data_IF_782695569738
#
_entry.id   IF_782695569738
#
_cell.length_a   1.000
_cell.length_b   1.000
_cell.length_c   1.000
_cell.angle_alpha   90.00
_cell.angle_beta   90.00
_cell.angle_gamma   90.00
#
_symmetry.space_group_name_H-M   'P 1'
#
loop_
_entity.id
_entity.type
_entity.pdbx_description
1 polymer ?
#
# COMPACT_ATOMS: atom_id res chain seq x y z
N UNK A 1 1.21 21.19 -24.12
CA UNK A 1 1.30 21.37 -25.39
C UNK A 1 0.62 20.05 -26.02
N UNK A 2 -0.27 19.37 -25.89
CA UNK A 2 0.25 17.95 -26.98
C UNK A 2 0.31 18.66 -28.32
N UNK A 3 1.09 18.05 -29.05
CA UNK A 3 1.24 18.20 -30.59
C UNK A 3 -0.27 17.84 -31.47
N UNK A 4 -0.64 18.88 -31.96
CA UNK A 4 -2.07 18.96 -33.29
C UNK A 4 -1.79 17.67 -34.18
N UNK A 5 -0.66 16.75 -34.45
CA UNK A 5 -0.72 15.77 -35.09
C UNK A 5 -1.23 14.19 -34.56
N UNK A 6 -0.99 14.02 -33.57
CA UNK A 6 -1.86 12.92 -32.64
C UNK A 6 -3.05 13.00 -32.47
N UNK A 7 -4.27 13.96 -32.70
CA UNK A 7 -5.45 13.98 -32.63
C UNK A 7 -6.28 13.25 -33.50
N UNK A 8 -6.78 11.87 -33.35
CA UNK A 8 -7.53 11.79 -33.76
C UNK A 8 -9.80 11.94 -33.40
N UNK A 9 -9.99 12.18 -33.88
CA UNK A 9 -11.56 12.76 -33.40
C UNK A 9 -12.44 12.19 -34.77
N UNK A 10 -12.91 10.66 -33.15
CA UNK A 10 -13.91 10.49 -33.47
C UNK A 10 -15.33 11.19 -34.01
N UNK A 11 -16.03 11.80 -34.82
CA UNK A 11 -16.81 12.88 -34.84
C UNK A 11 -18.38 12.07 -34.16
N UNK A 12 -18.26 11.13 -34.54
CA UNK A 12 -20.03 10.31 -33.99
C UNK A 12 -19.63 9.81 -32.66
N UNK A 13 -18.77 9.82 -31.84
CA UNK A 13 -18.62 8.96 -30.50
C UNK A 13 -18.55 9.95 -29.37
N UNK A 14 -18.56 11.36 -29.56
CA UNK A 14 -17.43 11.95 -28.58
C UNK A 14 -16.77 11.79 -28.04
N UNK A 15 -15.51 11.58 -28.39
CA UNK A 15 -14.57 11.01 -27.73
C UNK A 15 -13.13 11.38 -28.53
N UNK A 16 -12.29 11.48 -27.42
CA UNK A 16 -11.31 12.22 -27.55
C UNK A 16 -10.23 11.44 -27.01
N UNK A 17 -8.60 10.80 -27.71
CA UNK A 17 -7.86 10.17 -27.19
C UNK A 17 -6.48 10.78 -27.18
N UNK A 18 -5.68 10.84 -26.41
CA UNK A 18 -4.34 10.99 -26.86
C UNK A 18 -3.28 10.51 -26.36
N UNK A 19 -2.20 9.92 -26.85
CA UNK A 19 -1.39 8.67 -26.52
C UNK A 19 -0.06 9.39 -26.86
N UNK A 20 0.56 9.52 -25.81
CA UNK A 20 2.27 8.99 -25.42
C UNK A 20 2.39 7.89 -25.78
N UNK A 21 3.59 7.31 -25.96
CA UNK A 21 4.23 6.56 -26.73
C UNK A 21 3.91 4.93 -25.40
N UNK A 22 3.68 5.26 -24.31
CA UNK A 22 3.09 3.83 -23.77
C UNK A 22 1.63 4.18 -23.02
N UNK A 23 1.00 5.08 -22.70
CA UNK A 23 -0.29 5.36 -22.58
C UNK A 23 -1.25 5.97 -22.92
N UNK A 24 -2.47 5.71 -22.94
CA UNK A 24 -3.61 6.51 -23.87
C UNK A 24 -4.69 6.30 -22.55
N UNK A 25 -5.40 7.99 -23.07
CA UNK A 25 -6.22 8.31 -22.35
C UNK A 25 -7.56 8.70 -23.16
N UNK A 26 -8.92 8.05 -23.35
CA UNK A 26 -10.06 8.92 -23.49
C UNK A 26 -10.57 9.30 -22.94
N UNK A 27 -11.17 10.41 -23.56
CA UNK A 27 -12.17 11.19 -23.06
C UNK A 27 -13.54 10.95 -23.56
N UNK A 28 -14.70 10.91 -22.79
CA UNK A 28 -15.80 10.53 -23.60
C UNK A 28 -16.81 11.85 -22.57
N UNK A 29 -17.60 12.62 -23.07
CA UNK A 29 -18.43 13.33 -22.75
C UNK A 29 -19.72 13.65 -23.38
N UNK A 30 -20.81 13.78 -22.97
CA UNK A 30 -22.24 14.19 -22.85
C UNK A 30 -22.31 15.82 -23.75
N UNK A 31 -21.05 16.36 -23.16
CA UNK A 31 -20.73 18.10 -23.47
C UNK A 31 -19.58 18.03 -24.54
N UNK A 32 -20.18 19.19 -25.16
CA UNK A 32 -19.36 19.85 -26.67
C UNK A 32 -17.96 19.34 -26.15
N UNK A 33 -17.09 18.46 -26.87
CA UNK A 33 -15.66 18.09 -26.72
C UNK A 33 -14.72 19.60 -26.95
N UNK A 34 -15.14 20.46 -27.89
CA UNK A 34 -13.97 21.42 -28.20
C UNK A 34 -14.63 22.38 -27.40
N UNK A 35 -15.73 22.89 -26.77
CA UNK A 35 -15.39 24.08 -25.14
C UNK A 35 -14.58 23.03 -24.65
N UNK A 36 -14.52 21.74 -23.78
CA UNK A 36 -13.59 21.54 -23.00
C UNK A 36 -12.03 21.48 -23.15
N UNK A 37 -11.76 21.15 -24.49
CA UNK A 37 -10.30 21.30 -24.97
C UNK A 37 -10.63 22.55 -24.92
N UNK A 38 -10.86 23.63 -25.01
CA UNK A 38 -10.68 25.19 -25.46
C UNK A 38 -10.95 25.30 -24.00
N UNK A 39 -11.22 24.89 -23.06
CA UNK A 39 -11.39 25.58 -21.22
C UNK A 39 -12.62 26.77 -21.40
N UNK A 40 -13.57 26.61 -22.49
CA UNK A 40 -14.88 27.51 -22.12
C UNK A 40 -15.52 27.07 -21.00
N UNK A 41 -16.26 27.86 -20.88
CA UNK A 41 -17.45 27.71 -19.54
C UNK A 41 -18.20 27.43 -20.57
N UNK A 42 -19.62 26.22 -19.80
CA UNK A 42 -20.49 25.33 -20.11
C UNK A 42 -21.01 25.59 -18.96
N UNK A 43 -22.48 26.16 -19.45
CA UNK A 43 -23.41 25.89 -18.59
C UNK A 43 -24.29 24.94 -18.66
N UNK A 44 -24.33 24.02 -17.27
CA UNK A 44 -25.21 22.74 -17.30
C UNK A 44 -26.82 22.83 -17.24
N UNK A 45 -27.38 22.41 -18.32
CA UNK A 45 -28.76 22.50 -17.78
C UNK A 45 -29.52 21.51 -17.63
N UNK A 46 -28.87 19.94 -17.61
CA UNK A 46 -28.96 19.05 -17.28
C UNK A 46 -28.05 18.17 -16.75
N UNK A 47 -28.55 16.94 -16.16
CA UNK A 47 -27.34 15.89 -15.97
C UNK A 47 -26.66 15.21 -17.15
N UNK A 48 -25.40 15.51 -17.05
CA UNK A 48 -24.16 15.65 -17.96
C UNK A 48 -22.83 15.01 -17.48
N UNK A 49 -22.12 14.00 -18.13
CA UNK A 49 -21.41 13.39 -17.78
C UNK A 49 -20.27 13.64 -18.24
N UNK A 50 -18.52 13.34 -17.93
CA UNK A 50 -17.63 13.28 -18.22
C UNK A 50 -16.87 11.87 -17.78
N UNK A 51 -16.33 11.12 -18.65
CA UNK A 51 -15.85 9.85 -18.41
C UNK A 51 -13.98 10.08 -19.03
N UNK A 52 -13.34 10.03 -18.23
CA UNK A 52 -11.87 9.86 -18.57
C UNK A 52 -11.40 8.44 -18.39
N UNK A 53 -11.33 7.53 -19.44
CA UNK A 53 -10.40 6.19 -19.27
C UNK A 53 -9.12 6.32 -19.64
N UNK A 54 -8.23 5.52 -19.23
CA UNK A 54 -6.73 5.31 -19.24
C UNK A 54 -6.67 3.85 -19.72
N UNK A 55 -5.64 3.63 -20.75
CA UNK A 55 -6.03 2.49 -21.43
C UNK A 55 -6.58 1.37 -21.85
N UNK A 56 -7.64 1.83 -21.56
CA UNK A 56 -8.73 0.86 -22.01
C UNK A 56 -9.93 1.77 -22.44
N UNK A 57 -10.11 1.52 -23.86
CA UNK A 57 -11.50 2.24 -25.02
C UNK A 57 -12.78 1.46 -24.27
N UNK A 58 -13.23 2.38 -23.65
CA UNK A 58 -14.63 1.83 -23.35
C UNK A 58 -15.95 1.98 -24.26
N UNK A 59 -16.85 1.28 -24.74
CA UNK A 59 -17.73 1.44 -25.40
C UNK A 59 -18.94 0.13 -24.93
N UNK A 60 -20.31 0.97 -25.13
CA UNK A 60 -20.87 2.08 -25.03
C UNK A 60 -20.56 2.84 -24.15
N UNK A 61 -20.78 4.38 -24.67
CA UNK A 61 -20.62 5.33 -23.57
C UNK A 61 -22.03 6.29 -23.32
N UNK A 62 -22.86 6.01 -22.64
CA UNK A 62 -24.19 7.35 -22.79
C UNK A 62 -24.59 7.50 -20.82
N UNK A 63 -25.44 8.04 -20.92
CA UNK A 63 -25.73 8.66 -19.40
C UNK A 63 -26.51 7.75 -18.30
N UNK A 64 -27.01 6.92 -18.94
CA UNK A 64 -27.91 5.42 -18.54
C UNK A 64 -26.86 4.61 -17.81
N UNK A 65 -25.81 4.44 -18.64
CA UNK A 65 -24.44 3.21 -18.41
C UNK A 65 -23.76 4.14 -17.19
N UNK A 66 -23.68 5.44 -17.45
CA UNK A 66 -22.41 6.35 -16.41
C UNK A 66 -23.41 6.13 -15.23
N UNK A 67 -24.74 6.97 -14.93
CA UNK A 67 -25.82 5.98 -13.94
C UNK A 67 -25.39 4.72 -13.04
N UNK A 68 -25.43 3.68 -14.10
CA UNK A 68 -25.51 2.15 -13.44
C UNK A 68 -24.20 2.45 -12.93
N UNK A 69 -23.03 2.78 -13.33
CA UNK A 69 -21.52 2.32 -12.87
C UNK A 69 -21.77 3.68 -11.83
N UNK A 70 -21.70 4.50 -11.63
CA UNK A 70 -22.10 5.30 -10.62
C UNK A 70 -23.08 4.29 -9.00
N UNK A 71 -23.84 4.00 -9.85
CA UNK A 71 -25.15 3.03 -8.52
C UNK A 71 -23.94 1.97 -7.74
N UNK A 72 -23.03 0.86 -9.12
CA UNK A 72 -22.53 0.08 -8.56
C UNK A 72 -21.06 0.54 -7.75
N UNK A 73 -20.86 1.67 -7.82
CA UNK A 73 -19.59 1.92 -7.18
C UNK A 73 -20.02 2.31 -5.65
N UNK A 74 -21.32 3.53 -5.53
CA UNK A 74 -21.93 3.55 -4.51
C UNK A 74 -22.30 2.08 -3.44
N UNK A 75 -23.07 0.82 -4.18
CA UNK A 75 -23.35 -0.32 -3.80
C UNK A 75 -22.06 -0.87 -3.32
N UNK A 76 -20.98 -0.74 -3.87
CA UNK A 76 -19.84 -1.26 -3.56
C UNK A 76 -18.94 -0.94 -2.50
N UNK A 77 -19.42 0.39 -1.81
CA UNK A 77 -18.59 1.57 -0.72
C UNK A 77 -19.72 0.78 0.18
N UNK A 78 -21.06 0.79 0.13
CA UNK A 78 -22.02 0.99 1.03
C UNK A 78 -21.71 -0.28 1.36
N UNK A 79 -21.62 -1.33 1.11
CA UNK A 79 -21.43 -2.58 1.02
C UNK A 79 -20.26 -2.81 1.68
N UNK A 80 -19.31 -2.17 1.40
CA UNK A 80 -17.98 -2.44 2.10
C UNK A 80 -17.78 -1.82 3.54
N UNK A 81 -18.93 -0.64 3.78
CA UNK A 81 -18.99 -0.14 5.33
C UNK A 81 -19.61 -0.65 6.16
N UNK A 82 -20.35 -1.46 5.46
CA UNK A 82 -21.81 -1.94 5.90
C UNK A 82 -21.48 -3.67 6.88
N UNK A 83 -20.19 -3.85 6.09
CA UNK A 83 -19.53 -5.00 7.04
C UNK A 83 -18.48 -5.13 8.15
N UNK A 84 -18.08 -3.46 8.35
CA UNK A 84 -17.45 -2.92 9.77
C UNK A 84 -17.81 -3.38 10.98
N UNK A 85 -17.52 -3.63 11.53
CA UNK A 85 -17.92 -3.55 13.17
C UNK A 85 -18.39 -2.56 13.81
N UNK A 86 -19.43 -2.04 14.22
CA UNK A 86 -19.98 -1.00 14.78
C UNK A 86 -19.75 -0.86 16.36
N UNK A 87 -19.51 0.16 16.94
CA UNK A 87 -18.91 0.84 17.98
C UNK A 87 -19.96 1.69 18.87
N UNK A 88 -19.93 1.92 20.06
CA UNK A 88 -20.40 2.23 21.23
C UNK A 88 -20.94 4.10 20.64
N UNK A 89 -19.12 4.75 20.30
CA UNK A 89 -19.01 6.08 19.65
C UNK A 89 -18.52 6.16 18.66
N UNK A 90 -18.43 7.13 18.12
CA UNK A 90 -17.18 7.59 17.17
C UNK A 90 -17.44 6.76 15.45
N UNK A 91 -18.38 6.01 15.46
CA UNK A 91 -18.76 5.32 14.00
C UNK A 91 -18.41 6.23 12.80
N UNK A 92 -18.83 7.45 12.67
CA UNK A 92 -18.86 8.38 11.48
C UNK A 92 -16.99 8.69 11.18
N UNK A 93 -16.21 8.90 12.91
CA UNK A 93 -15.22 8.97 12.51
C UNK A 93 -14.10 7.74 12.12
N UNK A 94 -14.67 6.49 12.52
CA UNK A 94 -13.93 5.21 12.42
C UNK A 94 -14.50 5.11 11.30
N UNK A 95 -15.49 4.56 10.47
CA UNK A 95 -15.61 4.34 9.32
C UNK A 95 -14.84 5.49 8.20
N UNK A 96 -14.78 6.71 8.44
CA UNK A 96 -13.75 7.51 7.28
C UNK A 96 -12.82 7.28 7.26
N UNK A 97 -11.82 6.60 8.89
CA UNK A 97 -10.32 6.34 8.58
C UNK A 97 -10.56 4.83 7.93
N UNK A 98 -11.43 4.35 8.43
CA UNK A 98 -11.30 2.83 7.21
C UNK A 98 -11.31 3.30 5.83
N UNK A 99 -12.21 3.90 5.50
CA UNK A 99 -12.13 4.21 4.09
C UNK A 99 -10.86 4.60 3.33
N UNK A 100 -10.07 5.68 4.24
CA UNK A 100 -8.60 6.08 3.78
C UNK A 100 -8.20 4.94 3.66
N UNK A 101 -7.83 4.10 4.73
CA UNK A 101 -6.75 3.04 4.51
C UNK A 101 -7.45 1.92 3.39
N UNK A 102 -8.81 1.66 2.90
CA UNK A 102 -9.28 1.46 2.21
C UNK A 102 -9.14 1.83 0.65
N UNK A 103 -8.56 3.03 0.65
CA UNK A 103 -8.53 3.77 -0.61
C UNK A 103 -6.59 3.48 -0.94
N UNK A 104 -5.89 2.91 0.66
CA UNK A 104 -4.64 3.20 0.38
C UNK A 104 -4.13 1.71 -0.01
N UNK A 105 -5.35 0.96 -0.24
CA UNK A 105 -5.14 -0.62 -0.46
C UNK A 105 -5.00 -1.24 -2.04
N UNK A 106 -4.37 -1.79 -2.37
CA UNK A 106 -4.61 -2.12 -3.97
C UNK A 106 -5.21 -3.06 -4.23
N UNK A 107 -5.56 -3.67 -5.51
CA UNK A 107 -5.86 -4.83 -5.69
C UNK A 107 -5.31 -5.96 -5.41
N UNK A 108 -3.77 -6.30 -5.32
CA UNK A 108 -3.30 -7.05 -5.05
C UNK A 108 -3.34 -7.79 -3.49
N UNK A 109 -3.27 -6.74 -2.92
CA UNK A 109 -3.21 -6.09 -1.39
C UNK A 109 -2.38 -5.29 -0.74
N UNK A 110 -1.04 -5.21 -1.40
CA UNK A 110 0.11 -3.71 -1.01
C UNK A 110 -0.85 -2.60 -0.60
N UNK A 111 -0.75 -1.99 0.65
CA UNK A 111 -1.22 -0.91 1.33
C UNK A 111 -0.08 0.33 0.70
N UNK A 112 -0.49 1.35 0.13
CA UNK A 112 0.47 2.43 0.13
C UNK A 112 0.41 3.26 1.72
N UNK A 113 1.74 3.77 2.17
CA UNK A 113 1.61 4.87 3.08
C UNK A 113 1.36 5.81 2.56
N UNK A 114 1.49 6.34 1.40
CA UNK A 114 0.53 7.71 1.25
C UNK A 114 0.16 7.32 -0.50
N UNK A 115 -0.67 8.16 -0.55
CA UNK A 115 -1.02 8.69 -2.18
C UNK A 115 -0.15 9.29 -3.23
N UNK A 116 0.66 10.29 -2.22
CA UNK A 116 1.83 11.58 -2.68
C UNK A 116 2.64 11.42 -2.33
N UNK A 117 3.30 11.85 -3.43
CA UNK A 117 4.73 12.45 -3.38
C UNK A 117 5.13 13.43 -3.07
N UNK A 118 6.39 14.54 -2.33
CA UNK A 118 6.87 15.22 -2.31
C UNK A 118 6.17 16.57 -1.64
N UNK A 119 5.23 16.21 -0.75
CA UNK A 119 4.31 17.01 0.08
C UNK A 119 5.36 17.31 1.21
N UNK A 120 5.56 18.64 1.74
CA UNK A 120 6.47 18.85 2.77
C UNK A 120 5.86 18.37 3.84
N UNK A 121 6.99 18.22 4.77
CA UNK A 121 6.09 17.95 6.48
C UNK A 121 5.91 19.32 7.15
N UNK A 122 6.84 20.54 6.54
CA UNK A 122 6.91 21.64 6.82
C UNK A 122 7.38 22.54 5.77
N UNK A 123 6.38 23.71 4.93
CA UNK A 123 6.35 23.90 3.61
C UNK A 123 7.72 24.85 3.59
N UNK A 124 8.52 25.01 2.57
CA UNK A 124 9.47 25.29 2.29
C UNK A 124 11.09 24.93 2.83
N UNK A 125 10.70 23.82 3.69
CA UNK A 125 12.06 22.65 3.97
C UNK A 125 11.93 21.68 3.37
N UNK A 126 12.97 20.78 3.44
CA UNK A 126 13.88 19.48 2.57
C UNK A 126 13.00 18.04 2.63
N UNK A 127 12.21 18.00 3.43
CA UNK A 127 11.79 16.48 4.40
C UNK A 127 10.28 16.18 3.40
N UNK A 128 10.73 16.27 1.87
CA UNK A 128 9.27 16.14 1.06
C UNK A 128 9.74 14.53 0.45
N UNK A 129 9.16 13.60 0.62
CA UNK A 129 9.63 12.32 0.70
C UNK A 129 8.45 11.70 -0.09
N UNK A 130 8.84 10.79 -1.34
CA UNK A 130 8.02 9.80 -2.00
C UNK A 130 7.18 8.48 -0.83
N UNK A 131 5.96 8.54 -0.83
CA UNK A 131 5.45 7.98 0.04
C UNK A 131 4.24 6.81 -0.39
N UNK A 132 4.51 6.62 -2.16
CA UNK A 132 3.70 5.80 -2.87
C UNK A 132 4.24 4.58 -2.82
N UNK A 133 4.46 3.96 -1.95
CA UNK A 133 5.33 2.41 -1.48
C UNK A 133 4.46 2.02 -0.39
N UNK A 134 4.89 0.73 -0.62
CA UNK A 134 4.15 -0.41 0.74
C UNK A 134 5.18 -0.88 1.75
N UNK A 135 5.43 0.13 3.00
CA UNK A 135 6.24 -0.25 4.21
C UNK A 135 5.26 -1.56 4.61
N UNK A 136 6.23 -2.78 5.01
CA UNK A 136 5.75 -3.69 5.82
C UNK A 136 4.88 -3.58 6.91
N UNK A 137 5.47 -2.18 8.09
CA UNK A 137 4.90 -1.77 8.83
C UNK A 137 3.48 -1.23 9.01
N UNK A 138 3.78 -0.17 7.96
CA UNK A 138 2.92 0.63 7.94
C UNK A 138 1.26 0.16 7.48
N UNK A 139 1.76 -1.02 6.33
CA UNK A 139 0.77 -2.20 5.95
C UNK A 139 0.23 -2.71 6.78
N UNK A 140 1.46 -3.58 7.97
CA UNK A 140 1.10 -4.70 8.77
C UNK A 140 -0.59 -3.68 9.66
N UNK A 141 0.24 -2.32 10.19
CA UNK A 141 -0.74 -2.38 11.18
C UNK A 141 -2.12 -1.46 10.73
N UNK A 142 -2.00 -1.30 9.34
CA UNK A 142 -3.14 -1.03 8.55
C UNK A 142 -4.24 -2.19 8.31
N UNK A 143 -3.62 -3.43 8.21
CA UNK A 143 -4.01 -4.49 8.00
C UNK A 143 -4.64 -5.45 9.00
N UNK A 144 -4.07 -5.36 9.83
CA UNK A 144 -4.26 -5.76 11.32
C UNK A 144 -5.42 -4.89 12.05
N UNK A 145 -5.87 -3.63 11.90
CA UNK A 145 -6.83 -3.00 12.13
C UNK A 145 -8.19 -3.05 11.18
N UNK A 146 -8.11 -3.17 9.68
CA UNK A 146 -8.62 -4.30 9.22
C UNK A 146 -9.37 -4.66 9.66
N UNK A 147 -8.56 -6.14 9.96
CA UNK A 147 -8.72 -7.56 10.03
C UNK A 147 -9.59 -7.63 11.31
N UNK A 148 -8.99 -6.79 12.69
CA UNK A 148 -10.04 -7.03 13.68
C UNK A 148 -11.17 -6.53 13.75
N UNK A 149 -11.70 -5.48 12.56
CA UNK A 149 -13.43 -4.77 12.47
C UNK A 149 -14.13 -5.67 11.44
N UNK A 150 -13.96 -7.05 11.02
CA UNK A 150 -13.66 -7.54 10.08
C UNK A 150 -14.03 -7.41 8.74
N UNK A 151 -12.83 -6.97 8.09
CA UNK A 151 -12.37 -6.72 6.61
C UNK A 151 -11.19 -7.77 6.67
N UNK A 152 -11.71 -9.04 6.55
CA UNK A 152 -10.70 -10.59 7.22
C UNK A 152 -10.24 -10.60 5.72
N UNK A 153 -11.04 -10.53 4.57
CA UNK A 153 -10.44 -10.15 3.04
C UNK A 153 -9.10 -9.30 2.51
N UNK A 154 -9.04 -8.42 3.03
CA UNK A 154 -7.99 -7.72 2.89
C UNK A 154 -6.70 -8.48 3.81
N UNK A 155 -7.16 -8.50 4.85
CA UNK A 155 -5.36 -9.35 5.78
C UNK A 155 -5.02 -10.80 4.52
N UNK A 156 -5.93 -11.28 3.83
CA UNK A 156 -5.87 -12.60 3.05
C UNK A 156 -5.07 -12.19 1.76
N UNK A 157 -5.57 -11.03 0.88
CA UNK A 157 -4.97 -10.16 0.43
C UNK A 157 -3.52 -10.23 0.42
N UNK A 158 -3.39 -9.02 1.64
CA UNK A 158 -2.10 -9.00 2.06
C UNK A 158 -0.61 -10.06 2.00
N UNK A 159 -1.70 -10.87 2.84
CA UNK A 159 -0.87 -12.15 3.16
C UNK A 159 0.01 -12.88 1.77
N UNK A 160 -1.07 -12.61 0.56
CA UNK A 160 -1.09 -13.77 -0.70
C UNK A 160 0.62 -12.37 -1.18
N UNK A 161 0.18 -11.47 -1.15
CA UNK A 161 1.35 -10.15 -1.50
C UNK A 161 2.31 -9.97 -1.33
N UNK A 162 2.49 -10.67 0.36
CA UNK A 162 3.90 -10.69 1.40
C UNK A 162 4.01 -11.91 0.78
N UNK A 163 3.66 -12.99 0.70
CA UNK A 163 4.21 -14.17 0.22
C UNK A 163 4.78 -14.28 -1.62
N UNK A 164 4.24 -13.58 -2.20
CA UNK A 164 4.68 -13.84 -3.75
C UNK A 164 5.62 -12.47 -3.87
N UNK A 165 5.95 -11.31 -2.76
CA UNK A 165 7.48 -11.05 -2.54
C UNK A 165 8.72 -11.58 -2.38
N UNK A 166 8.46 -12.72 -1.36
CA UNK A 166 9.68 -13.13 -0.55
C UNK A 166 9.65 -14.47 -0.83
N UNK A 167 9.35 -14.89 -2.61
CA UNK A 167 9.59 -15.99 -2.67
C UNK A 167 10.74 -16.67 -3.19
N UNK A 168 12.24 -15.47 -3.36
CA UNK A 168 13.41 -15.93 -3.53
C UNK A 168 13.94 -16.15 -1.92
N UNK A 169 14.18 -17.53 -1.89
CA UNK A 169 14.53 -17.72 -0.52
C UNK A 169 16.48 -17.43 -0.50
N UNK A 170 16.85 -16.70 -1.07
CA UNK A 170 18.21 -15.93 -1.17
C UNK A 170 18.17 -14.42 -1.20
N UNK A 171 16.93 -13.70 -0.93
CA UNK A 171 16.92 -12.34 -1.03
C UNK A 171 16.92 -12.29 0.40
N UNK A 172 17.60 -10.57 0.48
CA UNK A 172 17.45 -9.89 1.87
C UNK A 172 15.73 -9.10 1.85
N UNK A 173 15.27 -9.23 3.04
CA UNK A 173 13.92 -8.83 3.07
C UNK A 173 14.55 -6.90 3.06
N UNK A 174 13.30 -6.03 2.37
CA UNK A 174 13.65 -4.74 2.59
C UNK A 174 12.16 -4.44 3.41
N UNK A 175 12.44 -3.23 4.05
CA UNK A 175 11.12 -2.55 4.39
C UNK A 175 10.59 -1.91 3.49
N UNK A 176 10.19 -2.25 2.85
CA UNK A 176 9.44 -1.41 2.02
C UNK A 176 9.54 -1.49 0.16
N UNK A 177 8.13 -1.83 -0.40
CA UNK A 177 8.05 -2.60 -1.76
C UNK A 177 7.45 -1.93 -2.48
N UNK A 178 7.37 -1.81 -3.94
CA UNK A 178 6.74 -1.35 -5.17
C UNK A 178 5.45 -1.71 -4.78
N UNK A 179 4.13 -0.79 -5.59
CA UNK A 179 2.60 -1.60 -5.40
C UNK A 179 2.67 -2.86 -5.59
N UNK A 180 3.11 -3.20 -6.69
CA UNK A 180 3.35 -4.83 -7.77
C UNK A 180 4.20 -5.12 -7.17
N UNK A 181 5.07 -5.34 -5.96
CA UNK A 181 6.62 -6.11 -5.35
C UNK A 181 7.83 -5.41 -5.93
N UNK A 182 8.05 -4.31 -6.83
CA UNK A 182 9.01 -4.04 -6.97
C UNK A 182 9.74 -3.41 -6.14
N UNK A 183 11.28 -3.97 -6.09
CA UNK A 183 12.08 -3.71 -5.02
C UNK A 183 13.26 -2.81 -5.46
N UNK A 184 13.35 -2.25 -6.39
CA UNK A 184 14.38 -1.15 -6.83
C UNK A 184 13.78 0.16 -6.68
N UNK A 185 13.45 1.24 -5.86
CA UNK A 185 12.83 2.02 -5.25
C UNK A 185 13.59 3.30 -5.52
N UNK A 186 14.98 3.52 -6.44
CA UNK A 186 15.95 4.32 -6.67
C UNK A 186 14.91 6.06 -6.20
N UNK A 187 15.51 6.88 -5.33
CA UNK A 187 15.21 7.97 -4.95
C UNK A 187 15.79 8.85 -6.51
N UNK A 188 15.22 9.40 -7.18
CA UNK A 188 15.38 10.66 -7.98
C UNK A 188 14.86 11.78 -7.70
N UNK A 189 15.78 12.89 -7.79
CA UNK A 189 15.38 14.65 -7.79
C UNK A 189 14.88 14.89 -8.95
N UNK A 190 13.60 15.61 -9.11
CA UNK A 190 12.81 16.37 -9.94
C UNK A 190 13.64 17.74 -10.26
N UNK A 191 14.34 18.28 -10.49
CA UNK A 191 15.06 19.61 -10.12
C UNK A 191 14.08 20.60 -11.14
N UNK A 192 13.62 19.84 -11.84
CA UNK A 192 12.79 20.78 -13.14
C UNK A 192 11.27 21.40 -12.42
N UNK A 193 10.35 20.86 -11.18
CA UNK A 193 9.83 21.22 -10.47
C UNK A 193 9.81 22.19 -8.92
N UNK A 194 9.21 22.61 -9.25
CA UNK A 194 9.29 23.75 -7.66
C UNK A 194 8.67 23.26 -6.61
N UNK A 195 7.97 22.00 -6.44
CA UNK A 195 6.99 21.01 -5.35
C UNK A 195 6.20 22.47 -4.94
N UNK A 196 5.25 21.35 -3.97
CA UNK A 196 4.23 22.41 -3.22
C UNK A 196 4.61 23.79 -2.72
N UNK A 197 4.11 24.74 -2.55
CA UNK A 197 4.14 25.92 -2.13
C UNK A 197 5.97 26.43 -2.25
N UNK A 198 6.49 25.75 -3.81
CA UNK A 198 7.94 26.02 -3.78
C UNK A 198 8.58 25.23 -2.65
N UNK A 199 8.34 24.24 -1.91
CA UNK A 199 8.90 23.10 -1.12
C UNK A 199 10.04 22.17 -1.86
N UNK A 200 11.26 22.35 -1.81
CA UNK A 200 12.03 21.28 -2.76
C UNK A 200 12.47 20.20 -1.87
N UNK A 201 13.45 19.26 -2.29
CA UNK A 201 13.37 18.69 -3.50
C UNK A 201 12.13 17.95 -3.75
N UNK A 202 11.46 18.08 -5.14
CA UNK A 202 10.84 17.41 -5.46
C UNK A 202 11.18 15.80 -5.89
N UNK A 203 10.84 14.31 -5.01
CA UNK A 203 11.53 13.16 -5.44
C UNK A 203 10.36 12.23 -6.00
N UNK A 204 11.07 11.46 -7.00
CA UNK A 204 10.00 10.00 -6.97
C UNK A 204 11.29 9.15 -7.08
N UNK A 205 10.68 7.64 -5.98
CA UNK A 205 11.87 6.92 -4.67
C UNK A 205 11.49 7.26 -4.23
N UNK A 206 12.59 6.21 -3.02
CA UNK A 206 12.52 6.56 -1.75
C UNK A 206 13.65 5.84 -1.33
N UNK A 207 14.80 6.18 -0.81
CA UNK A 207 15.88 5.75 -0.57
C UNK A 207 15.87 5.06 0.70
N UNK A 208 14.78 4.95 1.41
CA UNK A 208 14.86 4.20 2.99
C UNK A 208 14.96 2.92 2.08
N UNK A 209 14.58 2.46 1.14
CA UNK A 209 14.23 1.02 0.59
C UNK A 209 15.73 0.16 0.62
N UNK A 210 16.62 0.68 1.03
CA UNK A 210 18.31 0.27 1.32
C UNK A 210 18.06 0.50 2.49
N UNK A 211 17.53 0.58 3.75
CA UNK A 211 17.65 0.66 5.37
C UNK A 211 17.26 -0.45 5.95
N UNK A 212 18.09 -0.96 7.02
CA UNK A 212 17.60 -1.99 7.78
C UNK A 212 17.14 -1.12 9.08
N UNK A 213 15.74 -1.78 8.97
CA UNK A 213 14.48 -1.18 10.00
C UNK A 213 14.02 -2.34 10.80
N UNK A 214 14.86 -2.92 12.28
CA UNK A 214 14.51 -3.83 12.58
C UNK A 214 13.05 -4.08 13.26
N UNK A 215 12.37 -2.97 13.55
CA UNK A 215 11.00 -2.84 13.89
C UNK A 215 9.60 -3.69 13.01
N UNK A 216 10.40 -3.60 11.71
CA UNK A 216 9.13 -4.02 10.66
C UNK A 216 8.66 -5.28 10.86
N UNK A 217 9.62 -6.06 11.11
CA UNK A 217 9.65 -7.59 11.49
C UNK A 217 8.28 -8.02 12.40
N UNK A 218 8.45 -7.31 13.25
CA UNK A 218 7.71 -7.53 14.61
C UNK A 218 5.91 -7.17 13.97
N UNK A 219 5.99 -6.20 13.53
CA UNK A 219 4.15 -6.14 13.15
C UNK A 219 4.28 -6.65 12.02
N UNK A 220 4.71 -6.92 11.36
CA UNK A 220 4.48 -8.54 10.44
C UNK A 220 4.41 -9.60 11.16
N UNK A 221 4.90 -9.87 11.95
CA UNK A 221 4.91 -11.18 12.67
C UNK A 221 3.67 -11.53 13.27
N UNK A 222 3.53 -10.14 14.09
CA UNK A 222 1.76 -9.55 15.00
C UNK A 222 0.80 -9.76 14.27
N UNK A 223 1.24 -9.76 13.07
CA UNK A 223 -0.23 -10.06 12.00
C UNK A 223 -0.19 -11.49 11.89
N UNK A 224 0.98 -11.82 11.31
CA UNK A 224 0.73 -13.34 10.54
C UNK A 224 0.34 -14.24 12.08
N UNK A 225 0.62 -13.79 13.46
CA UNK A 225 0.32 -14.62 14.13
C UNK A 225 -1.11 -14.77 14.76
N UNK A 226 -1.73 -13.51 14.33
CA UNK A 226 -3.29 -13.51 14.11
C UNK A 226 -3.91 -13.93 13.41
N UNK A 227 -3.73 -13.98 12.11
CA UNK A 227 -3.48 -14.54 11.02
C UNK A 227 -3.55 -16.29 11.24
N UNK A 228 -2.93 -16.90 11.57
CA UNK A 228 -3.14 -18.33 11.77
C UNK A 228 -3.97 -18.14 13.23
N UNK A 229 -3.90 -17.72 13.87
CA UNK A 229 -4.99 -17.64 14.82
C UNK A 229 -6.60 -17.70 14.32
N UNK A 230 -6.94 -16.94 13.48
CA UNK A 230 -8.49 -16.26 13.04
C UNK A 230 -8.96 -16.83 12.01
N UNK A 231 -7.72 -17.31 11.23
CA UNK A 231 -8.09 -17.21 9.38
C UNK A 231 -8.04 -19.33 9.23
N UNK A 232 -8.95 -19.72 9.11
CA UNK A 232 -8.99 -20.67 8.67
C UNK A 232 -8.18 -21.07 7.03
N UNK A 233 -7.21 -22.45 7.05
CA UNK A 233 -6.07 -22.63 6.24
C UNK A 233 -6.40 -23.28 5.59
N UNK A 234 -6.27 -23.87 4.29
CA UNK A 234 -5.40 -25.00 3.73
C UNK A 234 -4.31 -25.43 4.30
N UNK A 235 -3.67 -26.87 3.91
CA UNK A 235 -2.86 -27.26 4.91
C UNK A 235 -1.23 -26.46 3.91
N UNK A 236 -1.53 -26.58 2.80
CA UNK A 236 -0.84 -25.60 1.50
C UNK A 236 -0.81 -24.69 2.28
N UNK A 237 -1.39 -23.49 2.35
CA UNK A 237 -1.50 -22.29 2.82
C UNK A 237 -0.59 -21.96 3.90
N UNK A 238 -1.01 -22.94 5.23
CA UNK A 238 -0.62 -23.08 6.27
C UNK A 238 1.36 -23.65 6.39
N UNK A 239 1.58 -24.09 5.64
CA UNK A 239 3.00 -24.57 5.08
C UNK A 239 3.74 -23.56 4.29
N UNK A 240 3.16 -23.10 3.48
CA UNK A 240 3.65 -21.89 2.90
C UNK A 240 3.93 -20.96 3.71
N UNK A 241 2.87 -20.24 4.35
CA UNK A 241 3.54 -19.44 5.45
C UNK A 241 4.48 -19.78 6.31
N UNK A 242 4.65 -21.14 7.26
CA UNK A 242 5.58 -21.42 8.11
C UNK A 242 6.80 -21.42 7.27
N UNK A 243 6.97 -21.55 5.77
CA UNK A 243 8.02 -21.64 5.00
C UNK A 243 8.60 -19.81 5.29
N UNK A 244 7.73 -18.98 5.16
CA UNK A 244 7.66 -17.42 5.54
C UNK A 244 8.39 -17.21 6.77
N UNK A 245 7.40 -17.64 7.62
CA UNK A 245 7.69 -17.62 9.44
C UNK A 245 9.57 -17.55 9.48
N UNK A 246 9.77 -18.79 9.43
CA UNK A 246 11.47 -19.63 9.42
C UNK A 246 12.35 -18.83 8.67
N UNK A 247 11.40 -18.08 7.50
CA UNK A 247 13.14 -16.88 6.65
C UNK A 247 12.89 -16.11 7.41
N UNK A 248 11.85 -15.12 8.01
CA UNK A 248 11.98 -13.66 8.52
C UNK A 248 12.36 -13.97 10.24
N UNK A 249 12.49 -14.93 10.53
CA UNK A 249 12.92 -15.08 11.84
C UNK A 249 14.19 -15.50 11.85
N UNK A 250 14.73 -15.97 10.90
CA UNK A 250 16.03 -16.54 10.87
C UNK A 250 17.22 -14.83 10.26
N UNK A 251 16.21 -13.86 9.86
CA UNK A 251 16.64 -13.08 9.18
C UNK A 251 16.56 -11.95 10.89
N UNK A 252 15.80 -12.24 11.63
CA UNK A 252 15.57 -10.94 12.81
C UNK A 252 16.53 -11.53 13.74
N UNK A 253 16.90 -13.11 14.19
CA UNK A 253 17.86 -13.47 14.75
C UNK A 253 19.39 -12.83 14.23
N UNK A 254 20.13 -13.25 13.39
CA UNK A 254 21.32 -12.16 12.82
C UNK A 254 21.37 -10.61 12.92
N UNK A 255 20.00 -10.09 12.71
CA UNK A 255 19.92 -8.45 12.54
C UNK A 255 19.07 -8.04 13.62
N UNK A 256 18.92 -8.29 14.71
CA UNK A 256 18.71 -7.73 15.87
C UNK A 256 20.00 -7.23 16.28
N UNK A 257 20.97 -7.69 16.49
CA UNK A 257 22.18 -7.63 17.30
C UNK A 257 23.21 -5.87 16.22
N UNK A 258 22.75 -6.05 15.26
CA UNK A 258 23.05 -4.75 14.29
C UNK A 258 22.60 -3.34 14.47
N UNK A 259 22.69 -2.01 14.76
CA UNK A 259 22.62 -0.95 14.48
C UNK A 259 21.94 -0.72 12.98
N UNK A 260 20.55 0.00 13.25
CA UNK A 260 19.67 0.13 12.62
C UNK A 260 19.28 1.37 12.43
N UNK A 261 17.92 1.65 11.37
CA UNK A 261 17.29 3.36 11.12
C UNK A 261 16.14 3.47 12.29
N UNK A 262 16.06 2.46 12.50
CA UNK A 262 14.48 2.74 13.69
C UNK A 262 13.12 3.09 12.42
N UNK A 263 12.20 3.41 13.42
CA UNK A 263 10.89 3.90 12.58
C UNK A 263 11.13 5.50 12.20
N UNK A 264 12.42 6.12 12.67
CA UNK A 264 12.20 7.61 12.15
C UNK A 264 12.96 7.82 10.37
N UNK A 265 13.58 6.48 10.49
CA UNK A 265 14.37 6.41 9.28
C UNK A 265 15.05 7.10 8.98
N UNK A 266 16.15 7.29 10.11
CA UNK A 266 17.14 8.36 10.09
C UNK A 266 18.11 8.22 9.16
N UNK A 267 18.79 9.46 8.81
CA UNK A 267 19.45 9.59 7.01
C UNK A 267 20.84 9.02 7.85
N UNK A 268 21.02 9.64 8.70
CA UNK A 268 22.54 9.00 9.42
C UNK A 268 22.99 8.02 9.38
N UNK A 269 24.66 8.06 10.70
CA UNK A 269 24.41 6.39 11.07
C UNK A 269 23.18 5.60 11.28
N UNK A 270 23.28 3.78 11.85
CA UNK A 270 22.40 2.98 12.22
C UNK A 270 22.72 3.52 13.74
N UNK A 271 21.67 3.12 14.04
CA UNK A 271 22.07 3.31 15.83
C UNK A 271 20.94 2.21 16.75
N UNK A 272 21.09 1.66 17.53
CA UNK A 272 20.67 0.47 18.54
C UNK A 272 19.30 1.17 18.95
N UNK A 273 18.08 1.06 18.79
CA UNK A 273 16.88 1.28 19.32
C UNK A 273 16.15 0.64 19.81
N UNK A 274 15.64 0.76 21.13
CA UNK A 274 14.46 0.58 22.56
C UNK A 274 13.56 -0.35 21.37
N UNK A 275 13.08 0.29 20.52
CA UNK A 275 11.64 -0.06 19.49
C UNK A 275 11.72 -1.17 18.46
N UNK A 276 13.60 -0.96 18.28
CA UNK A 276 13.45 -2.00 17.43
C UNK A 276 13.81 -3.38 17.90
N UNK A 277 14.29 -3.22 19.20
CA UNK A 277 15.07 -4.18 19.75
C UNK A 277 13.48 -4.88 20.36
N UNK A 278 12.37 -4.28 20.62
CA UNK A 278 11.38 -4.81 21.25
C UNK A 278 10.20 -5.28 19.96
N UNK A 279 10.51 -4.69 18.97
CA UNK A 279 9.60 -5.60 17.98
C UNK A 279 10.40 -6.25 17.49
N UNK A 280 11.78 -6.61 17.46
CA UNK A 280 12.40 -7.57 17.42
C UNK A 280 11.96 -9.14 18.48
N UNK A 281 12.55 -8.53 19.79
CA UNK A 281 11.52 -9.58 20.89
C UNK A 281 10.21 -9.76 20.33
N UNK A 282 8.96 -9.61 19.46
CA UNK A 282 8.02 -9.37 19.55
C UNK A 282 7.90 -10.36 18.14
N UNK A 283 8.60 -10.22 17.13
CA UNK A 283 8.40 -11.28 16.27
C UNK A 283 9.16 -12.81 16.53
N UNK A 284 10.12 -12.84 17.35
CA UNK A 284 10.55 -14.29 18.16
C UNK A 284 9.90 -14.87 18.82
N UNK A 285 8.54 -13.91 19.60
CA UNK A 285 7.47 -14.78 20.66
C UNK A 285 6.30 -15.01 19.95
N UNK A 286 5.91 -14.15 18.84
CA UNK A 286 5.27 -14.77 18.28
C UNK A 286 5.32 -15.99 16.93
N UNK A 287 6.56 -15.40 16.59
CA UNK A 287 6.95 -17.20 16.02
C UNK A 287 6.88 -18.46 16.59
N UNK A 288 7.79 -18.07 18.08
CA UNK A 288 7.20 -19.31 18.99
C UNK A 288 5.95 -19.39 19.17
N UNK A 289 4.81 -18.50 19.45
CA UNK A 289 3.43 -18.87 19.40
C UNK A 289 3.16 -19.98 18.46
N UNK A 290 3.69 -19.61 17.03
CA UNK A 290 3.22 -20.42 16.26
C UNK A 290 4.04 -21.53 16.01
N UNK A 291 5.04 -21.55 16.18
CA UNK A 291 5.08 -23.11 16.46
C UNK A 291 4.56 -23.66 16.94
N UNK A 292 4.20 -23.28 18.83
CA UNK A 292 3.62 -24.23 19.35
C UNK A 292 2.27 -24.61 18.85
N UNK A 293 1.55 -23.64 18.23
CA UNK A 293 0.42 -23.67 17.67
C UNK A 293 0.45 -24.94 16.04
N UNK A 294 1.55 -25.17 15.66
CA UNK A 294 2.13 -26.04 14.17
C UNK A 294 2.78 -27.19 14.87
N UNK A 295 3.04 -27.13 16.42
CA UNK A 295 3.50 -28.94 17.44
C UNK A 295 5.12 -28.71 16.55
N UNK A 296 5.78 -27.46 16.06
CA UNK A 296 7.19 -27.67 16.36
C UNK A 296 7.95 -27.34 17.59
N UNK A 297 8.27 -27.98 18.32
CA UNK A 297 8.93 -27.51 19.76
C UNK A 297 10.55 -27.42 19.87
N UNK A 298 11.03 -27.90 18.49
CA UNK A 298 12.31 -27.05 18.31
C UNK A 298 12.65 -25.97 17.35
N UNK A 299 11.86 -25.37 17.38
CA UNK A 299 11.81 -23.73 16.72
C UNK A 299 11.06 -22.78 17.63
N UNK A 300 9.65 -23.75 18.63
CA UNK A 300 9.06 -22.75 19.60
C UNK A 300 10.82 -22.89 20.81
N UNK A 301 11.24 -23.42 21.54
CA UNK A 301 12.09 -23.10 21.98
C UNK A 301 13.58 -22.60 21.34
N UNK A 302 14.15 -22.98 20.66
CA UNK A 302 15.15 -21.85 19.73
C UNK A 302 14.76 -20.11 19.40
N UNK A 303 13.34 -19.65 19.13
CA UNK A 303 12.72 -18.60 18.94
C UNK A 303 12.68 -18.18 20.57
N UNK A 304 12.62 -18.42 21.73
CA UNK A 304 11.77 -18.51 23.10
C UNK A 304 12.91 -18.14 23.77
N UNK A 305 14.69 -18.85 23.58
CA UNK A 305 15.45 -18.99 24.15
C UNK A 305 15.97 -17.30 23.37
N UNK A 306 16.39 -16.90 22.21
CA UNK A 306 16.58 -15.91 21.34
C UNK A 306 15.37 -14.89 22.25
N UNK A 307 14.66 -14.90 22.11
CA UNK A 307 13.70 -13.68 22.62
C UNK A 307 14.12 -13.26 24.30
N UNK A 308 14.11 -14.57 24.68
CA UNK A 308 14.65 -14.25 26.44
C UNK A 308 16.11 -13.15 26.53
N UNK A 309 17.02 -13.42 25.40
CA UNK A 309 18.34 -12.91 25.61
C UNK A 309 17.82 -11.40 24.86
N UNK A 310 17.13 -11.28 23.90
CA UNK A 310 16.50 -9.72 23.42
C UNK A 310 16.02 -8.66 24.38
N UNK A 311 15.49 -9.69 25.47
CA UNK A 311 14.70 -8.94 26.89
C UNK A 311 15.81 -8.76 27.67
N UNK A 312 16.23 -9.22 28.14
CA UNK A 312 17.95 -8.91 28.99
C UNK A 312 18.96 -7.45 28.54
#
# INVERSE_FOLDING_TARGET
>A
LCDRRQRQMCIRDRTYSTSNSKDRQYLYSSLPLHKILEQKEIILAKDEFLLLSYNEKVIPVNIEREKLEYCRTLVYWLNWTDRTKKFTVYNDVIERSLLVLKLMSFYNGAVLAAITTSLPETIGEVRNWDYRFCWLRDASMSIETLFQIGHVEAARRFMRFVQSTFVSQHDTYQIMYGIRGERKLTEVILGHLSGYKNSRPVRIGNDAYHQLQNDSFGYLMDLIYQYYRLMPGTLDEVEDMWEMVKSILTNVMIDWKKPDKGIWEIRGEGQHFVSSKVMCWVALDRGARIADLLNKPTYRRRWSEEAAVIKE
#
